data_IF_784506226854
#
_entry.id   IF_784506226854
#
_cell.length_a   1.000
_cell.length_b   1.000
_cell.length_c   1.000
_cell.angle_alpha   90.00
_cell.angle_beta   90.00
_cell.angle_gamma   90.00
#
_symmetry.space_group_name_H-M   'P 1'
#
loop_
_entity.id
_entity.type
_entity.pdbx_description
1 polymer ?
#
# COMPACT_ATOMS: atom_id res chain seq x y z
N UNK A 1 3.24 10.04 -13.19
CA UNK A 1 3.23 9.62 -12.31
C UNK A 1 4.67 9.90 -11.34
N UNK A 2 4.52 9.62 -10.42
CA UNK A 2 6.19 10.10 -9.21
C UNK A 2 5.68 10.58 -8.15
N UNK A 3 6.71 10.72 -7.49
CA UNK A 3 6.79 11.13 -5.95
C UNK A 3 5.91 13.04 -5.55
N UNK A 4 6.16 13.85 -6.70
CA UNK A 4 5.21 15.05 -7.32
C UNK A 4 4.43 15.30 -6.30
N UNK A 5 3.38 14.19 -6.14
CA UNK A 5 1.96 14.72 -5.67
C UNK A 5 2.65 14.68 -3.83
N UNK A 6 3.08 13.38 -3.91
CA UNK A 6 3.79 12.85 -1.99
C UNK A 6 4.56 14.26 -1.60
N UNK A 7 5.33 15.05 -2.38
CA UNK A 7 6.22 15.94 -2.08
C UNK A 7 5.61 17.14 -1.67
N UNK A 8 4.59 17.26 -2.24
CA UNK A 8 4.06 18.55 -2.39
C UNK A 8 3.21 18.54 -1.00
N UNK A 9 2.49 17.19 -0.44
CA UNK A 9 1.70 17.50 0.87
C UNK A 9 2.46 17.07 1.89
N UNK A 10 4.07 17.21 1.68
CA UNK A 10 4.73 16.49 2.97
C UNK A 10 5.77 18.11 3.34
N UNK A 11 5.92 18.11 4.79
CA UNK A 11 6.95 19.13 5.07
C UNK A 11 7.68 18.50 6.01
N UNK A 12 8.65 17.94 4.85
CA UNK A 12 9.73 17.45 5.76
C UNK A 12 11.00 17.89 6.82
N UNK A 13 10.70 19.10 6.93
CA UNK A 13 11.50 20.16 7.94
C UNK A 13 10.45 19.11 9.62
N UNK A 14 9.06 18.85 9.44
CA UNK A 14 8.06 18.43 10.79
C UNK A 14 7.86 17.08 10.71
N UNK A 15 7.97 16.42 10.04
CA UNK A 15 7.76 15.08 9.55
C UNK A 15 8.85 13.91 9.33
N UNK A 16 8.74 13.42 9.97
CA UNK A 16 10.10 11.78 9.99
C UNK A 16 10.14 11.55 8.82
N UNK A 17 8.62 11.73 8.18
CA UNK A 17 8.86 10.59 6.76
C UNK A 17 9.74 10.83 5.66
N UNK A 18 10.19 9.90 5.03
CA UNK A 18 11.16 10.41 3.78
C UNK A 18 10.85 10.97 3.10
N UNK A 19 11.53 11.99 2.47
CA UNK A 19 11.63 12.62 1.62
C UNK A 19 11.61 11.81 0.35
N UNK A 20 12.55 10.85 0.35
CA UNK A 20 12.83 9.55 -0.86
C UNK A 20 12.84 10.15 -2.17
N UNK A 21 13.35 8.83 -3.36
CA UNK A 21 13.52 9.68 -4.57
C UNK A 21 13.07 7.98 -5.28
N UNK A 22 12.39 8.39 -6.60
CA UNK A 22 12.28 7.15 -6.92
C UNK A 22 13.07 6.29 -7.44
N UNK A 23 13.03 5.07 -7.05
CA UNK A 23 13.90 4.71 -7.38
C UNK A 23 14.01 3.42 -8.73
N UNK A 24 15.10 3.30 -9.18
CA UNK A 24 15.05 2.63 -10.76
C UNK A 24 14.97 1.08 -10.77
N UNK A 25 13.88 0.59 -9.90
CA UNK A 25 13.55 -0.98 -9.95
C UNK A 25 12.52 -1.52 -10.14
N UNK A 26 12.04 -2.41 -10.98
CA UNK A 26 10.46 -3.14 -10.71
C UNK A 26 10.44 -3.33 -9.25
N UNK A 27 10.94 -3.71 -8.36
CA UNK A 27 10.64 -3.91 -7.02
C UNK A 27 9.74 -4.99 -6.91
N UNK A 28 9.44 -5.50 -5.60
CA UNK A 28 8.82 -7.11 -5.71
C UNK A 28 8.63 -6.89 -3.92
N UNK A 29 8.45 -5.96 -3.37
CA UNK A 29 8.53 -5.96 -1.75
C UNK A 29 7.01 -5.30 -1.64
N UNK A 30 6.21 -5.63 -0.90
CA UNK A 30 4.82 -4.70 -0.73
C UNK A 30 5.08 -4.73 1.14
N UNK A 31 4.03 -3.72 1.56
CA UNK A 31 3.97 -3.33 2.91
C UNK A 31 2.72 -3.37 3.24
N UNK A 32 2.07 -3.92 4.81
CA UNK A 32 0.75 -3.17 5.05
C UNK A 32 1.30 -2.55 6.72
N UNK A 33 1.04 -0.99 6.44
CA UNK A 33 1.23 -0.35 7.62
C UNK A 33 -0.29 0.04 8.12
N UNK A 34 -0.44 -0.31 9.27
CA UNK A 34 -1.53 0.40 10.27
C UNK A 34 -1.28 1.32 10.94
N UNK A 35 -2.00 2.36 10.04
CA UNK A 35 -2.45 3.79 10.21
C UNK A 35 -3.38 4.55 11.42
N UNK A 36 -3.12 4.98 12.62
CA UNK A 36 -4.04 5.12 13.60
C UNK A 36 -3.97 6.52 13.35
N UNK A 37 -4.38 7.62 12.64
CA UNK A 37 -5.00 8.47 12.36
C UNK A 37 -6.48 9.00 12.90
N UNK A 38 -7.05 9.72 12.53
CA UNK A 38 -8.39 10.46 12.87
C UNK A 38 -9.42 9.11 12.97
N UNK A 39 -9.10 8.18 11.94
CA UNK A 39 -9.87 6.80 12.08
C UNK A 39 -8.91 5.49 11.72
N UNK A 40 -8.72 4.68 12.42
CA UNK A 40 -8.17 3.37 11.92
C UNK A 40 -8.10 2.97 10.69
N UNK A 41 -7.34 2.95 10.08
CA UNK A 41 -6.90 2.12 8.82
C UNK A 41 -5.86 1.13 8.29
N UNK A 42 -5.27 0.77 7.27
CA UNK A 42 -4.17 0.33 6.67
C UNK A 42 -3.47 0.17 5.61
N UNK A 43 -2.71 0.79 5.51
CA UNK A 43 -1.87 1.28 4.12
C UNK A 43 -1.47 0.35 3.13
N UNK A 44 -2.27 -0.52 2.36
CA UNK A 44 -1.10 -1.64 1.93
C UNK A 44 -0.31 -1.04 0.74
N UNK A 45 0.69 -1.31 0.61
CA UNK A 45 1.47 -0.60 -0.90
C UNK A 45 2.57 -1.89 -1.33
N UNK A 46 2.45 -1.33 -2.70
CA UNK A 46 3.37 -2.52 -3.65
C UNK A 46 4.47 -1.64 -4.46
N UNK A 47 5.73 -1.85 -3.84
CA UNK A 47 7.00 -1.58 -4.77
C UNK A 47 6.76 -1.76 -6.38
N UNK A 48 6.44 -1.10 -7.13
CA UNK A 48 6.41 -1.01 -8.46
C UNK A 48 6.97 0.43 -9.06
N UNK A 49 7.88 -0.01 -10.40
CA UNK A 49 8.07 1.00 -11.12
C UNK A 49 8.72 2.35 -10.19
N UNK A 50 9.58 1.54 -9.00
CA UNK A 50 10.50 2.58 -8.14
C UNK A 50 9.83 3.46 -7.27
N UNK A 51 8.17 3.03 -7.10
CA UNK A 51 7.46 3.80 -6.29
C UNK A 51 6.46 3.06 -5.66
N UNK A 52 6.29 2.87 -4.39
CA UNK A 52 5.11 2.42 -3.90
C UNK A 52 3.67 2.78 -4.03
N UNK A 53 2.91 2.11 -5.07
CA UNK A 53 1.72 2.18 -5.42
C UNK A 53 0.95 2.14 -4.27
N UNK A 54 0.08 2.67 -3.89
CA UNK A 54 -0.74 2.61 -2.47
C UNK A 54 -1.94 2.93 -2.84
N UNK A 55 -2.59 2.28 -1.20
CA UNK A 55 -3.96 2.16 -1.17
C UNK A 55 -4.56 2.25 0.37
N UNK A 56 -5.31 2.87 0.43
CA UNK A 56 -5.95 3.28 2.39
C UNK A 56 -6.74 1.96 2.09
N UNK A 57 -6.95 1.09 3.40
CA UNK A 57 -8.18 -0.07 2.85
C UNK A 57 -8.60 0.05 4.54
N UNK A 58 -9.70 0.50 4.35
CA UNK A 58 -10.21 0.57 6.20
C UNK A 58 -10.45 -0.08 6.86
N UNK A 59 -10.98 -1.68 6.37
CA UNK A 59 -11.29 -2.58 7.21
C UNK A 59 -10.07 -3.64 7.08
N UNK A 60 -8.89 -3.17 6.76
CA UNK A 60 -8.07 -3.94 6.96
C UNK A 60 -7.40 -5.14 5.34
N UNK A 61 -5.98 -5.63 4.81
CA UNK A 61 -6.16 -6.03 3.89
C UNK A 61 -6.73 -7.55 4.12
N UNK A 62 -7.49 -8.03 3.35
CA UNK A 62 -8.44 -9.50 3.37
C UNK A 62 -7.38 -10.95 3.93
N UNK A 63 -7.55 -11.31 4.85
CA UNK A 63 -6.90 -12.72 5.38
C UNK A 63 -7.45 -13.67 5.25
N UNK A 64 -9.13 -13.48 4.62
CA UNK A 64 -9.97 -15.10 4.09
C UNK A 64 -10.08 -14.89 2.87
N UNK A 65 -9.86 -16.02 1.83
CA UNK A 65 -10.48 -16.06 1.12
C UNK A 65 -11.68 -15.80 0.61
N UNK A 66 -12.37 -14.98 -0.72
CA UNK A 66 -13.68 -14.70 -0.99
C UNK A 66 -14.18 -12.85 -0.14
N UNK A 67 -13.48 -12.84 0.53
CA UNK A 67 -13.50 -11.85 1.39
C UNK A 67 -13.53 -10.45 0.34
N UNK A 68 -14.26 -9.03 0.36
CA UNK A 68 -14.03 -8.12 -0.47
C UNK A 68 -13.11 -7.25 0.63
N UNK A 69 -12.53 -6.24 0.18
CA UNK A 69 -12.39 -4.72 0.86
C UNK A 69 -12.33 -3.83 0.38
N UNK A 70 -12.75 -2.76 0.13
CA UNK A 70 -12.64 -1.36 -0.44
C UNK A 70 -11.07 -1.25 0.03
N UNK A 71 -10.38 -0.69 -1.48
CA UNK A 71 -8.94 -0.25 -1.17
C UNK A 71 -8.98 1.16 -1.67
N UNK A 72 -8.80 2.42 -1.37
CA UNK A 72 -8.63 3.87 -1.92
C UNK A 72 -7.46 4.58 -2.09
N UNK A 73 -7.35 4.05 -3.67
CA UNK A 73 -5.98 4.87 -4.40
C UNK A 73 -5.50 5.69 -3.20
N UNK A 74 -4.58 5.83 -2.66
CA UNK A 74 -3.41 7.18 -2.44
C UNK A 74 -2.36 7.82 -3.28
N UNK A 75 -2.21 8.67 -2.76
CA UNK A 75 -0.34 8.80 -4.04
C UNK A 75 0.60 7.91 -3.38
N UNK A 76 1.35 8.09 -4.96
CA UNK A 76 2.30 7.47 -4.95
C UNK A 76 3.45 7.14 -3.83
N UNK A 77 4.22 6.31 -3.05
CA UNK A 77 4.76 6.69 -2.29
C UNK A 77 6.52 6.55 -2.36
N UNK A 78 7.63 7.04 -1.82
CA UNK A 78 8.63 6.60 -2.38
C UNK A 78 9.33 5.14 -1.76
N UNK A 79 10.38 4.66 -2.39
CA UNK A 79 10.57 3.00 -1.97
C UNK A 79 11.20 2.88 -0.03
N UNK A 80 11.97 4.32 -0.20
CA UNK A 80 12.38 4.32 1.41
C UNK A 80 11.03 4.02 2.32
N UNK A 81 9.73 4.75 2.01
CA UNK A 81 8.80 5.16 2.94
C UNK A 81 8.19 2.98 2.75
N UNK A 82 8.58 2.15 2.80
CA UNK A 82 8.07 0.60 3.22
C UNK A 82 8.93 0.14 4.47
N UNK A 83 10.01 0.44 4.87
CA UNK A 83 10.39 0.69 6.38
C UNK A 83 10.50 1.77 7.52
N UNK A 84 9.12 2.36 7.12
CA UNK A 84 8.78 3.63 8.05
C UNK A 84 7.97 3.03 8.76
N UNK A 85 8.31 3.40 10.02
CA UNK A 85 7.03 2.75 11.01
C UNK A 85 7.80 4.23 12.21
N UNK A 86 6.48 4.91 12.95
CA UNK A 86 6.92 6.47 13.63
C UNK A 86 5.45 7.04 13.87
N UNK A 87 5.68 8.18 14.56
CA UNK A 87 4.21 9.24 14.26
C UNK A 87 4.65 10.53 13.69
N UNK A 88 3.63 10.01 12.93
CA UNK A 88 3.33 11.65 12.11
C UNK A 88 2.48 12.12 13.23
N UNK A 89 3.84 14.01 13.33
CA UNK A 89 2.90 15.12 14.46
C UNK A 89 1.41 15.47 13.91
N UNK A 90 0.83 16.03 14.33
CA UNK A 90 -0.56 16.36 14.72
C UNK A 90 -0.43 18.03 13.49
N UNK A 91 -1.25 18.25 12.75
CA UNK A 91 -1.50 19.23 11.67
C UNK A 91 -0.52 19.04 10.43
N UNK A 92 0.19 17.50 10.33
CA UNK A 92 0.36 16.77 8.90
C UNK A 92 -0.74 16.22 8.24
N UNK A 93 -0.12 16.12 7.11
CA UNK A 93 -1.21 15.08 6.47
C UNK A 93 -0.56 13.63 6.49
N UNK A 94 -1.55 12.99 6.86
CA UNK A 94 -1.43 11.60 7.35
C UNK A 94 -1.40 11.61 8.98
N UNK A 95 -1.24 12.60 9.81
CA UNK A 95 -0.68 12.65 11.29
C UNK A 95 -1.57 11.19 12.24
N UNK A 96 -0.40 10.78 12.49
CA UNK A 96 -0.95 9.18 13.57
C UNK A 96 -0.13 8.58 13.80
N UNK A 97 -0.26 7.33 13.99
CA UNK A 97 0.91 6.67 14.34
C UNK A 97 1.09 5.28 13.80
N UNK A 98 1.85 5.16 12.81
CA UNK A 98 2.11 4.48 11.69
C UNK A 98 2.97 2.66 11.86
N UNK A 99 2.46 2.06 12.02
CA UNK A 99 3.27 0.93 12.51
C UNK A 99 3.02 -0.42 11.08
N UNK A 100 4.57 -1.26 11.35
CA UNK A 100 4.27 -1.74 10.00
C UNK A 100 3.67 -3.34 10.66
N UNK A 101 2.59 -3.64 9.84
CA UNK A 101 1.44 -4.93 10.48
C UNK A 101 2.19 -5.73 9.47
N UNK A 102 2.51 -5.88 8.53
CA UNK A 102 3.07 -7.05 7.62
C UNK A 102 3.56 -6.55 6.95
N UNK A 103 4.76 -7.41 6.11
CA UNK A 103 5.51 -7.24 5.12
C UNK A 103 5.82 -8.58 4.35
N UNK A 104 6.95 -7.99 3.14
CA UNK A 104 6.93 -9.29 2.39
C UNK A 104 7.26 -9.08 0.58
N UNK A 105 7.38 -10.28 0.28
CA UNK A 105 7.86 -10.16 -1.43
C UNK A 105 6.43 -10.51 -2.07
N UNK A 106 6.07 -9.71 -3.35
CA UNK A 106 4.96 -9.97 -3.92
C UNK A 106 5.38 -10.23 -5.77
N UNK A 107 4.61 -11.55 -6.06
CA UNK A 107 4.21 -12.05 -7.29
C UNK A 107 3.29 -11.25 -8.24
N UNK A 108 4.10 -10.36 -9.31
CA UNK A 108 2.54 -9.63 -9.87
C UNK A 108 2.68 -10.66 -11.49
N UNK A 109 0.68 -11.21 -11.16
CA UNK A 109 0.67 -12.41 -12.20
C UNK A 109 0.00 -11.73 -13.47
N UNK A 110 -0.37 -10.48 -13.26
CA UNK A 110 -1.02 -9.64 -13.92
C UNK A 110 -1.46 -8.52 -13.64
N UNK A 111 -1.07 -7.25 -15.16
CA UNK A 111 -1.04 -6.13 -14.70
C UNK A 111 -2.18 -5.08 -15.51
N UNK A 112 -2.75 -4.11 -15.81
CA UNK A 112 -3.62 -3.50 -16.44
C UNK A 112 -4.24 -2.09 -15.67
N UNK A 113 -4.63 -1.48 -17.04
CA UNK A 113 -5.20 0.42 -15.60
C UNK A 113 -6.40 -0.32 -14.92
N UNK A 114 -7.33 -1.35 -15.10
CA UNK A 114 -7.98 -1.69 -14.32
C UNK A 114 -8.00 -2.90 -13.11
N UNK A 115 -6.95 -3.30 -13.10
CA UNK A 115 -6.95 -4.74 -12.48
C UNK A 115 -5.46 -5.03 -12.46
N UNK A 116 -5.17 -5.42 -11.32
CA UNK A 116 -3.82 -6.07 -10.51
C UNK A 116 -4.29 -7.59 -10.09
N UNK A 117 -3.74 -8.37 -10.60
CA UNK A 117 -3.17 -9.92 -9.90
C UNK A 117 -2.00 -10.41 -9.67
N UNK A 118 -2.06 -10.57 -8.26
CA UNK A 118 -1.08 -10.82 -7.80
C UNK A 118 -0.70 -12.04 -6.30
N UNK A 119 0.28 -12.54 -6.29
CA UNK A 119 0.61 -13.50 -4.84
C UNK A 119 1.10 -12.75 -4.01
N UNK A 120 0.79 -12.76 -2.65
CA UNK A 120 1.77 -12.12 -1.42
C UNK A 120 2.82 -13.38 -0.98
N UNK A 121 3.72 -13.00 -0.32
CA UNK A 121 4.62 -13.89 0.52
C UNK A 121 5.19 -13.31 1.87
N UNK A 122 4.18 -13.04 2.76
CA UNK A 122 4.48 -12.06 3.73
C UNK A 122 4.23 -12.63 5.08
N UNK A 123 4.26 -12.33 6.06
CA UNK A 123 4.80 -12.79 7.37
C UNK A 123 3.31 -13.38 7.91
N UNK A 124 2.28 -12.23 7.38
CA UNK A 124 0.80 -12.77 7.92
C UNK A 124 -0.11 -13.11 7.12
N UNK A 125 0.45 -12.17 5.64
CA UNK A 125 -0.32 -12.17 4.67
C UNK A 125 0.24 -13.38 3.38
N UNK A 126 -0.56 -14.50 2.82
CA UNK A 126 -0.07 -15.06 1.71
C UNK A 126 -0.98 -15.28 0.68
N UNK A 127 -0.33 -15.64 -0.40
CA UNK A 127 -1.35 -16.16 -1.78
C UNK A 127 -2.04 -15.33 -2.71
N UNK A 128 -3.11 -15.50 -3.44
CA UNK A 128 -3.36 -14.75 -4.79
C UNK A 128 -4.27 -13.65 -3.89
N UNK A 129 -3.83 -12.96 -4.77
CA UNK A 129 -5.13 -11.08 -4.68
C UNK A 129 -5.62 -10.40 -5.93
N UNK A 130 -6.28 -9.98 -5.93
CA UNK A 130 -6.95 -9.37 -7.02
C UNK A 130 -7.09 -7.82 -6.69
N UNK A 131 -6.72 -6.74 -7.17
CA UNK A 131 -7.43 -5.31 -7.14
C UNK A 131 -8.06 -5.31 -8.43
N UNK A 132 -9.24 -4.92 -8.17
CA UNK A 132 -9.91 -4.39 -9.27
C UNK A 132 -10.14 -2.68 -9.21
N UNK A 133 -9.90 -2.26 -10.37
CA UNK A 133 -10.63 -0.16 -10.09
C UNK A 133 -12.23 -0.53 -10.32
N UNK A 134 -12.46 0.08 -9.79
CA UNK A 134 -14.27 0.50 -9.74
C UNK A 134 -14.20 1.64 -10.31
N UNK A 135 -14.13 3.05 -9.54
CA UNK A 135 -14.84 4.03 -9.84
C UNK A 135 -13.51 4.94 -9.25
N UNK A 136 -12.99 6.16 -9.97
CA UNK A 136 -12.53 7.25 -9.13
C UNK A 136 -11.05 6.81 -8.82
N UNK A 137 -10.81 6.90 -7.14
CA UNK A 137 -10.06 6.42 -6.67
C UNK A 137 -10.07 4.78 -5.86
N UNK A 138 -11.02 4.29 -6.52
CA UNK A 138 -11.49 3.27 -5.86
C UNK A 138 -11.34 1.98 -6.57
N UNK A 139 -11.15 0.96 -5.63
CA UNK A 139 -10.62 -0.34 -6.08
C UNK A 139 -11.48 -1.51 -4.97
N UNK A 140 -11.41 -2.33 -5.73
CA UNK A 140 -11.87 -3.44 -4.78
C UNK A 140 -10.78 -4.55 -4.60
N UNK A 141 -10.13 -5.42 -3.40
CA UNK A 141 -9.18 -5.80 -2.96
C UNK A 141 -9.83 -7.29 -2.18
N UNK A 142 -9.56 -8.39 -3.34
CA UNK A 142 -10.00 -9.43 -2.73
C UNK A 142 -8.70 -10.69 -2.86
N UNK A 143 -9.07 -11.31 -1.69
CA UNK A 143 -8.30 -12.89 -1.66
C UNK A 143 -8.82 -13.42 -2.23
N UNK A 144 -8.22 -14.47 -3.43
CA UNK A 144 -8.51 -15.43 -4.34
C UNK A 144 -8.56 -16.76 -3.56
N UNK A 145 -9.71 -17.30 -3.61
CA UNK A 145 -9.74 -19.19 -3.32
C UNK A 145 -8.34 -19.29 -3.84
N UNK A 146 -7.36 -20.27 -3.61
CA UNK A 146 -6.35 -21.08 -4.15
C UNK A 146 -6.97 -22.01 -5.05
N UNK A 147 -6.96 -22.02 -6.68
CA UNK A 147 -7.60 -22.98 -7.12
C UNK A 147 -6.87 -24.55 -6.78
N UNK A 148 -7.49 -25.26 -6.77
CA UNK A 148 -7.09 -26.59 -6.16
C UNK A 148 -6.18 -27.07 -8.02
N UNK A 149 -4.97 -27.60 -7.64
CA UNK A 149 -4.19 -28.05 -8.89
C UNK A 149 -4.73 -29.31 -9.33
#
# INVERSE_FOLDING_TARGET
MGLGEYRQKRKFSKTPEPAGEAGGGEGNRFVVQKHQASHLHYDFRLEMEGVLKSWAVPKGVPDVPGVRRLAVQTEDHPVEYIDFAGTIPDGEYGAGTVEIWDRGTFHLDKKSPAQLEFNLEGEKLSGAYVLIHTDGKNWLLIRRKEKPR
#
